data_IF_848827934588
#
_entry.id   IF_848827934588
#
_cell.length_a   1.000
_cell.length_b   1.000
_cell.length_c   1.000
_cell.angle_alpha   90.00
_cell.angle_beta   90.00
_cell.angle_gamma   90.00
#
_symmetry.space_group_name_H-M   'P 1'
#
loop_
_entity.id
_entity.type
_entity.pdbx_description
1 polymer ?
#
# COMPACT_ATOMS: atom_id res chain seq x y z
N UNK A 1 17.02 2.97 -10.92
CA UNK A 1 17.92 3.75 -9.45
C UNK A 1 16.84 4.29 -8.94
N UNK A 2 16.38 3.89 -7.70
CA UNK A 2 15.06 4.37 -7.16
C UNK A 2 15.51 5.80 -6.99
N UNK A 3 14.45 6.52 -7.27
CA UNK A 3 13.84 7.70 -7.12
C UNK A 3 14.34 8.85 -5.67
N UNK A 4 14.30 7.95 -4.81
CA UNK A 4 14.96 8.31 -3.30
C UNK A 4 15.68 7.88 -2.72
N UNK A 5 16.79 7.42 -3.71
CA UNK A 5 17.81 6.23 -3.05
C UNK A 5 19.10 7.93 -2.11
N UNK A 6 18.99 9.11 -2.51
CA UNK A 6 19.71 10.22 -1.81
C UNK A 6 18.90 10.53 -0.47
N UNK A 7 18.01 9.84 -0.26
CA UNK A 7 17.79 10.05 1.21
C UNK A 7 18.55 8.81 1.83
N UNK A 8 19.21 7.97 1.60
CA UNK A 8 20.01 7.12 2.46
C UNK A 8 21.46 7.50 2.43
N UNK A 9 21.61 8.53 1.83
CA UNK A 9 23.27 8.74 1.45
C UNK A 9 24.10 9.17 2.81
N UNK A 10 25.10 8.18 2.82
CA UNK A 10 25.52 8.46 4.44
C UNK A 10 25.01 8.52 5.48
N UNK A 11 23.82 7.79 5.76
CA UNK A 11 22.99 7.22 6.87
C UNK A 11 22.87 5.70 7.12
N UNK A 12 22.93 5.75 8.52
CA UNK A 12 22.79 4.14 8.89
C UNK A 12 21.05 3.50 8.57
N UNK A 13 20.43 2.62 8.07
CA UNK A 13 19.60 2.16 8.49
C UNK A 13 19.51 1.60 9.89
N UNK A 14 17.79 1.50 10.17
CA UNK A 14 17.79 1.46 11.68
C UNK A 14 16.79 -0.12 11.13
N UNK A 15 17.31 -1.28 11.81
CA UNK A 15 16.91 -2.17 11.41
C UNK A 15 15.33 -2.94 12.68
N UNK A 16 14.23 -2.90 11.83
CA UNK A 16 12.91 -3.70 12.35
C UNK A 16 12.92 -5.13 12.11
N UNK A 17 12.57 -5.74 12.94
CA UNK A 17 12.61 -7.30 12.66
C UNK A 17 10.92 -7.60 12.17
N UNK A 18 10.51 -8.58 11.46
CA UNK A 18 9.21 -9.13 11.21
C UNK A 18 8.29 -9.20 12.53
N UNK A 19 7.23 -7.86 12.69
CA UNK A 19 6.08 -7.82 13.40
C UNK A 19 6.81 -7.13 14.53
N UNK A 20 7.65 -6.14 14.33
CA UNK A 20 8.33 -4.92 15.14
C UNK A 20 7.74 -3.45 14.77
N UNK A 21 6.95 -2.87 16.01
CA UNK A 21 6.06 -1.89 15.23
C UNK A 21 6.97 -0.41 14.83
N UNK A 22 6.71 0.20 13.63
CA UNK A 22 8.02 1.44 13.63
C UNK A 22 7.31 2.57 14.29
N UNK A 23 5.56 2.79 13.40
CA UNK A 23 5.26 3.88 14.88
C UNK A 23 3.78 3.47 14.57
N UNK A 24 2.94 4.65 16.10
CA UNK A 24 1.72 3.92 16.21
C UNK A 24 1.19 5.53 16.02
N UNK A 25 -0.29 5.32 15.50
CA UNK A 25 -1.54 5.90 15.13
C UNK A 25 -2.01 7.53 16.22
N UNK A 26 -1.84 8.68 16.25
CA UNK A 26 -1.83 9.14 17.07
C UNK A 26 -0.53 9.39 17.73
N UNK A 27 0.16 9.35 17.62
CA UNK A 27 1.95 9.73 17.95
C UNK A 27 1.85 11.09 17.18
N UNK A 28 3.42 11.60 17.37
CA UNK A 28 3.59 12.81 17.60
C UNK A 28 4.81 12.00 15.70
N UNK A 29 4.34 12.73 14.56
CA UNK A 29 5.20 12.44 13.54
C UNK A 29 6.31 13.31 13.10
N UNK A 30 7.43 13.73 13.64
CA UNK A 30 8.37 14.37 13.76
C UNK A 30 9.27 13.77 13.12
N UNK A 31 8.78 12.66 11.89
CA UNK A 31 10.32 11.99 11.55
C UNK A 31 9.22 11.43 10.41
N UNK A 32 9.77 11.28 9.03
CA UNK A 32 9.54 10.13 8.18
C UNK A 32 10.21 9.02 7.72
N UNK A 33 10.31 8.12 7.11
CA UNK A 33 10.64 6.83 6.72
C UNK A 33 11.29 6.73 5.40
N UNK A 34 11.65 6.30 4.67
CA UNK A 34 12.30 5.34 3.49
C UNK A 34 12.78 4.48 3.98
N UNK A 35 12.51 3.18 2.79
CA UNK A 35 12.54 1.94 2.81
C UNK A 35 13.81 1.50 2.04
N UNK A 36 14.53 0.97 2.73
CA UNK A 36 15.86 0.60 2.35
C UNK A 36 15.64 -0.74 1.78
N UNK A 37 14.40 -1.74 2.43
CA UNK A 37 14.34 -2.99 2.21
C UNK A 37 13.68 -3.84 3.14
N UNK A 38 13.37 -4.65 2.69
CA UNK A 38 11.96 -5.39 3.44
C UNK A 38 10.27 -4.99 3.08
N UNK A 39 9.44 -5.23 3.60
CA UNK A 39 8.27 -4.99 3.23
C UNK A 39 7.17 -4.76 4.69
N UNK A 40 6.71 -3.72 4.89
CA UNK A 40 5.91 -2.70 6.17
C UNK A 40 4.13 -2.50 5.40
N UNK A 41 3.47 -2.66 6.65
CA UNK A 41 2.19 -2.45 6.34
C UNK A 41 1.66 -1.30 7.08
N UNK A 42 1.15 -0.25 6.64
CA UNK A 42 0.42 0.74 7.42
C UNK A 42 -1.03 0.64 7.93
N UNK A 43 -1.60 0.75 8.78
CA UNK A 43 -3.03 0.41 9.05
C UNK A 43 -3.65 1.26 9.97
N UNK A 44 -4.82 1.44 10.40
CA UNK A 44 -5.94 1.93 10.93
C UNK A 44 -6.35 1.07 11.77
N UNK A 45 -6.40 1.43 13.87
CA UNK A 45 -7.18 0.35 14.20
C UNK A 45 -8.30 1.49 14.68
N UNK A 46 -9.71 0.99 14.87
CA UNK A 46 -10.76 1.20 15.24
C UNK A 46 -11.26 1.53 17.32
N UNK A 47 -11.82 2.03 17.59
CA UNK A 47 -11.87 2.15 18.94
C UNK A 47 -12.52 0.63 19.36
N UNK A 48 -13.29 -0.24 18.22
CA UNK A 48 -13.35 -1.73 18.93
C UNK A 48 -12.42 -2.59 18.24
N UNK A 49 -11.33 -2.18 18.33
CA UNK A 49 -10.02 -3.29 18.20
C UNK A 49 -9.97 -3.58 16.05
N UNK A 50 -10.68 -3.21 15.35
CA UNK A 50 -10.73 -3.73 14.73
C UNK A 50 -9.86 -3.30 14.08
N UNK A 51 -8.47 -3.52 12.81
CA UNK A 51 -7.71 -3.04 11.85
C UNK A 51 -8.08 -2.93 10.44
N UNK A 52 -7.44 -1.69 10.13
CA UNK A 52 -8.06 -1.76 8.18
C UNK A 52 -6.47 -1.86 7.67
N UNK A 53 -5.97 -2.06 6.70
CA UNK A 53 -4.67 -2.22 5.97
C UNK A 53 -5.19 -0.50 5.67
N UNK A 54 -4.25 0.24 5.15
CA UNK A 54 -4.11 1.24 4.23
C UNK A 54 -2.97 1.27 2.98
N UNK A 55 -2.07 0.94 3.70
CA UNK A 55 -0.84 0.70 2.51
C UNK A 55 -0.29 -0.43 2.68
N UNK A 56 0.40 -1.26 1.83
CA UNK A 56 1.60 -2.06 2.08
C UNK A 56 2.74 -1.51 1.47
N UNK A 57 3.54 -1.31 2.15
CA UNK A 57 4.83 -0.53 1.47
C UNK A 57 6.06 -1.46 1.55
N UNK A 58 6.76 -1.06 0.04
CA UNK A 58 7.93 -2.03 -0.37
C UNK A 58 9.33 -1.24 -0.22
N UNK A 59 10.68 -2.27 -0.45
CA UNK A 59 11.83 -1.53 -0.93
C UNK A 59 11.80 -0.33 -1.91
N UNK A 60 11.88 1.06 -1.25
CA UNK A 60 12.38 2.43 -1.97
C UNK A 60 10.87 3.41 -1.68
N UNK A 61 10.09 2.78 -0.70
CA UNK A 61 8.64 3.75 -0.35
C UNK A 61 8.90 4.22 0.57
N UNK A 62 8.28 5.40 0.53
CA UNK A 62 8.17 6.38 1.75
C UNK A 62 6.78 5.88 2.99
N UNK A 63 7.31 6.09 4.01
CA UNK A 63 6.22 5.81 5.39
C UNK A 63 5.85 7.36 5.83
N UNK A 64 4.77 7.27 6.30
CA UNK A 64 4.63 8.83 7.70
C UNK A 64 4.88 9.90 7.06
N UNK A 65 4.79 10.30 5.90
CA UNK A 65 5.24 11.74 4.97
C UNK A 65 4.41 12.18 5.25
N UNK A 66 2.96 11.67 4.94
CA UNK A 66 1.96 12.53 5.31
C UNK A 66 1.50 13.32 6.44
N UNK A 67 1.71 12.58 7.76
CA UNK A 67 1.55 13.57 9.16
C UNK A 67 2.75 13.98 9.51
N UNK A 68 3.95 13.88 8.69
CA UNK A 68 5.44 14.59 8.94
C UNK A 68 4.89 16.09 8.34
N UNK A 69 4.39 16.33 6.92
CA UNK A 69 4.65 17.21 6.11
C UNK A 69 3.16 18.25 6.71
N UNK A 70 2.19 17.67 7.03
CA UNK A 70 1.22 18.24 7.70
C UNK A 70 0.78 18.54 9.08
N UNK A 71 2.13 18.28 10.04
CA UNK A 71 2.55 18.68 11.00
C UNK A 71 1.31 17.94 12.23
N UNK A 72 0.47 16.75 11.91
CA UNK A 72 -0.82 16.44 12.45
C UNK A 72 -0.36 14.98 13.22
N UNK A 73 -0.94 14.44 14.10
CA UNK A 73 -0.63 13.31 14.38
C UNK A 73 -0.57 12.10 13.53
N UNK A 74 0.12 11.52 13.71
CA UNK A 74 0.14 9.71 12.97
C UNK A 74 -1.39 8.97 12.69
N UNK A 75 -1.57 9.54 11.30
CA UNK A 75 -3.12 9.07 11.04
C UNK A 75 -3.50 7.32 10.64
N UNK A 76 -1.97 6.61 11.20
CA UNK A 76 -2.05 5.43 10.94
C UNK A 76 -1.03 4.73 11.81
N UNK A 77 -1.17 3.58 12.29
CA UNK A 77 0.48 2.48 12.60
C UNK A 77 0.82 1.97 11.42
N UNK A 78 2.13 1.92 11.94
CA UNK A 78 2.81 1.15 10.63
C UNK A 78 3.71 -0.17 11.44
N UNK A 79 4.01 -1.61 11.13
CA UNK A 79 4.63 -2.38 11.50
C UNK A 79 5.54 -3.15 10.08
N UNK A 80 6.68 -3.75 10.72
CA UNK A 80 7.04 -4.47 9.74
C UNK A 80 6.82 -6.25 9.49
N UNK A 81 6.44 -6.14 8.43
CA UNK A 81 5.73 -7.05 7.51
C UNK A 81 7.05 -8.69 7.94
N UNK A 82 8.06 -7.96 6.97
CA UNK A 82 9.57 -8.84 6.89
C UNK A 82 10.49 -7.98 7.79
N UNK A 83 11.75 -8.99 7.49
CA UNK A 83 12.65 -7.91 8.80
C UNK A 83 12.80 -6.89 7.81
N UNK A 84 13.03 -5.47 8.13
CA UNK A 84 13.02 -4.54 7.31
C UNK A 84 14.61 -3.30 7.99
N UNK A 85 14.71 -2.88 7.05
CA UNK A 85 16.01 -2.21 7.12
C UNK A 85 15.48 -0.48 6.00
N UNK A 86 15.61 0.54 7.78
CA UNK A 86 14.79 1.75 7.30
C UNK A 86 15.69 2.48 7.79
N UNK A 87 15.78 4.20 6.79
CA UNK A 87 15.87 5.41 7.29
C UNK A 87 14.86 6.24 7.81
N UNK A 88 14.95 7.03 8.92
CA UNK A 88 14.41 7.91 9.10
C UNK A 88 15.16 9.63 9.18
N UNK A 89 14.24 10.11 8.86
CA UNK A 89 14.50 11.60 8.15
C UNK A 89 13.60 12.73 9.15
N UNK A 90 13.89 13.56 9.72
CA UNK A 90 13.44 14.77 10.88
C UNK A 90 13.55 16.17 9.41
N UNK A 91 13.08 16.96 10.52
CA UNK A 91 12.97 18.16 9.68
C UNK A 91 14.51 18.34 9.33
N UNK A 92 15.29 18.66 10.24
CA UNK A 92 16.73 19.10 10.13
C UNK A 92 17.43 18.16 8.89
N UNK A 93 17.45 17.15 9.13
CA UNK A 93 17.69 16.13 7.95
C UNK A 93 17.21 16.37 6.90
N UNK A 94 16.06 16.85 6.74
CA UNK A 94 15.40 17.14 5.40
C UNK A 94 15.49 18.59 4.61
N UNK A 95 15.81 19.44 5.76
CA UNK A 95 16.55 20.69 5.20
C UNK A 95 17.67 20.31 4.62
N UNK A 96 18.43 19.90 5.29
CA UNK A 96 19.92 19.32 4.69
C UNK A 96 20.11 18.68 3.19
N UNK A 97 18.97 17.67 3.12
CA UNK A 97 18.95 17.18 2.15
C UNK A 97 18.82 17.85 1.25
N UNK A 98 17.73 18.42 1.05
CA UNK A 98 16.79 19.52 -0.16
C UNK A 98 17.79 20.60 -0.08
N UNK A 99 19.09 20.64 0.51
CA UNK A 99 20.06 22.26 0.22
C UNK A 99 20.96 21.48 -0.67
N UNK A 100 21.19 20.19 -0.70
CA UNK A 100 22.14 19.49 -1.11
C UNK A 100 21.73 18.43 -2.94
N UNK A 101 20.61 18.03 -2.75
CA UNK A 101 19.47 17.77 -3.49
C UNK A 101 18.38 18.15 -3.83
N UNK A 102 18.27 19.56 -4.33
CA UNK A 102 16.60 20.37 -4.37
C UNK A 102 16.16 19.70 -5.14
N UNK A 103 16.60 18.67 -6.35
CA UNK A 103 16.24 17.87 -7.28
C UNK A 103 15.20 17.08 -6.93
N UNK A 104 15.06 16.37 -5.65
CA UNK A 104 14.51 15.33 -4.93
C UNK A 104 13.14 16.04 -4.28
N UNK A 105 12.74 17.06 -4.74
CA UNK A 105 11.38 17.70 -3.99
C UNK A 105 10.46 17.32 -5.37
N UNK A 106 10.64 17.96 -6.44
CA UNK A 106 9.43 17.22 -7.42
C UNK A 106 9.03 16.02 -7.22
N UNK A 107 10.02 15.03 -7.36
CA UNK A 107 10.03 14.00 -7.20
C UNK A 107 9.18 13.65 -5.57
N UNK A 108 9.18 14.17 -5.12
CA UNK A 108 8.35 13.91 -3.70
C UNK A 108 6.96 14.63 -3.85
N UNK A 109 6.94 15.27 -4.58
CA UNK A 109 5.63 16.16 -4.89
C UNK A 109 4.86 15.51 -5.78
N UNK A 110 5.66 14.61 -6.93
CA UNK A 110 4.71 14.00 -8.04
C UNK A 110 4.84 12.46 -6.76
N UNK A 111 4.97 12.46 -6.16
CA UNK A 111 4.67 10.80 -5.26
C UNK A 111 3.20 11.14 -4.12
N UNK A 112 3.46 12.39 -3.66
CA UNK A 112 2.04 12.80 -2.60
C UNK A 112 1.13 12.89 -3.73
N UNK A 113 1.46 13.35 -4.78
CA UNK A 113 0.16 13.57 -5.99
C UNK A 113 -0.61 12.50 -6.63
N UNK A 114 0.31 11.56 -6.54
CA UNK A 114 0.35 9.65 -7.33
C UNK A 114 -0.86 9.24 -5.83
N UNK A 115 -0.12 9.53 -4.64
CA UNK A 115 -0.95 8.78 -3.57
C UNK A 115 -2.50 9.28 -3.26
N UNK A 116 -2.65 10.98 -3.07
CA UNK A 116 -3.94 11.37 -3.72
C UNK A 116 -4.86 10.80 -4.61
N UNK A 117 -4.36 10.52 -5.79
CA UNK A 117 -5.03 10.17 -7.00
C UNK A 117 -5.30 8.73 -6.47
N UNK A 118 -4.66 7.91 -6.16
CA UNK A 118 -4.96 6.73 -5.60
C UNK A 118 -6.36 6.52 -4.45
N UNK A 119 -5.86 7.51 -3.65
CA UNK A 119 -7.21 7.66 -2.92
C UNK A 119 -8.12 8.15 -3.32
N UNK A 120 -7.94 9.24 -3.81
CA UNK A 120 -9.04 9.64 -4.64
C UNK A 120 -10.09 8.34 -5.53
N UNK A 121 -9.23 7.69 -6.31
CA UNK A 121 -9.82 6.47 -7.01
C UNK A 121 -10.63 5.75 -6.15
N UNK A 122 -10.14 5.11 -5.23
CA UNK A 122 -10.39 4.45 -4.02
C UNK A 122 -11.77 5.09 -3.52
N UNK A 123 -12.00 6.52 -3.42
CA UNK A 123 -13.31 6.83 -2.84
C UNK A 123 -14.19 6.62 -4.06
N UNK A 124 -13.83 6.89 -4.99
CA UNK A 124 -14.85 6.94 -6.17
C UNK A 124 -15.40 5.69 -6.36
N UNK A 125 -14.21 4.89 -6.17
CA UNK A 125 -14.89 3.47 -6.73
C UNK A 125 -15.94 2.88 -5.47
N UNK A 126 -15.37 3.42 -4.14
CA UNK A 126 -16.09 2.83 -3.04
C UNK A 126 -17.43 3.24 -2.89
N UNK A 127 -17.88 4.31 -3.52
CA UNK A 127 -18.69 4.95 -3.04
C UNK A 127 -19.46 4.58 -3.98
N UNK A 128 -19.54 4.06 -5.14
CA UNK A 128 -20.30 3.98 -6.83
C UNK A 128 -20.19 2.47 -7.33
N UNK A 129 -18.96 1.64 -6.40
CA UNK A 129 -19.45 -0.11 -7.07
C UNK A 129 -19.35 -0.61 -5.86
N UNK A 130 -20.00 -1.37 -6.03
CA UNK A 130 -20.21 -2.90 -5.18
C UNK A 130 -18.69 -3.90 -5.24
N UNK A 131 -18.35 -3.93 -4.37
CA UNK A 131 -17.21 -5.31 -4.29
C UNK A 131 -16.77 -5.93 -4.84
N UNK A 132 -17.80 -6.71 -5.45
CA UNK A 132 -17.23 -7.82 -6.56
C UNK A 132 -16.82 -7.22 -8.01
N UNK A 133 -17.59 -5.52 -8.10
CA UNK A 133 -17.45 -5.08 -9.51
C UNK A 133 -15.91 -4.45 -8.94
N UNK A 134 -15.47 -3.91 -8.32
CA UNK A 134 -14.22 -3.51 -7.84
C UNK A 134 -12.96 -4.58 -7.77
N UNK A 135 -13.54 -5.93 -7.59
CA UNK A 135 -12.45 -6.96 -7.26
C UNK A 135 -11.99 -7.51 -8.63
N UNK A 136 -13.45 -7.33 -9.57
CA UNK A 136 -13.24 -7.51 -10.96
C UNK A 136 -12.44 -6.97 -11.83
N UNK A 137 -12.66 -5.52 -11.44
CA UNK A 137 -11.62 -4.75 -11.89
C UNK A 137 -9.84 -4.46 -11.71
N UNK A 138 -9.98 -4.75 -10.84
CA UNK A 138 -8.70 -4.76 -9.97
C UNK A 138 -8.06 -6.10 -10.92
N UNK A 139 -8.62 -7.49 -10.64
CA UNK A 139 -7.75 -8.69 -11.34
C UNK A 139 -7.62 -8.11 -12.92
N UNK A 140 -8.58 -7.49 -13.61
CA UNK A 140 -8.36 -6.86 -15.20
C UNK A 140 -7.37 -6.25 -15.38
N UNK A 141 -6.94 -5.49 -14.26
CA UNK A 141 -5.81 -4.52 -14.62
C UNK A 141 -4.88 -5.43 -14.15
N UNK A 142 -4.46 -6.07 -13.07
CA UNK A 142 -2.94 -6.69 -12.53
C UNK A 142 -2.57 -7.75 -12.80
N UNK A 143 -3.45 -8.18 -13.69
CA UNK A 143 -3.18 -9.55 -13.77
C UNK A 143 -2.83 -9.92 -15.71
N UNK A 144 -1.98 -10.42 -16.15
CA UNK A 144 -1.52 -10.87 -17.23
C UNK A 144 -2.12 -12.12 -17.42
N UNK A 145 -2.75 -12.24 -18.69
CA UNK A 145 -3.87 -13.22 -19.79
C UNK A 145 -2.60 -14.40 -19.49
N UNK A 146 -3.40 -15.32 -18.64
CA UNK A 146 -3.40 -17.15 -18.47
C UNK A 146 -2.09 -17.02 -17.43
N UNK A 147 -1.41 -16.28 -16.78
CA UNK A 147 -0.78 -16.09 -16.30
C UNK A 147 -1.32 -16.29 -14.57
N UNK A 148 -0.63 -16.68 -13.27
CA UNK A 148 -1.34 -16.49 -12.27
C UNK A 148 -0.40 -15.42 -11.66
N UNK A 149 -1.21 -14.30 -10.98
CA UNK A 149 -1.19 -13.24 -10.17
C UNK A 149 -1.24 -13.67 -8.84
N UNK A 150 0.44 -12.98 -8.33
CA UNK A 150 0.88 -13.21 -6.85
C UNK A 150 0.05 -12.09 -6.09
N UNK A 151 -0.75 -12.68 -5.36
CA UNK A 151 -1.46 -12.19 -4.17
C UNK A 151 -2.05 -12.35 -3.11
N UNK A 152 -2.54 -12.23 -2.25
CA UNK A 152 -2.81 -12.83 -0.66
C UNK A 152 -4.19 -11.70 -0.95
N UNK A 153 -4.97 -12.42 -0.39
CA UNK A 153 -6.65 -11.79 0.19
C UNK A 153 -6.49 -10.60 0.75
N UNK A 154 -5.50 -10.11 1.47
CA UNK A 154 -5.52 -8.88 2.56
C UNK A 154 -4.84 -8.32 1.19
N UNK A 155 -3.96 -8.44 0.79
CA UNK A 155 -3.57 -7.19 -0.61
C UNK A 155 -4.50 -7.03 -1.24
N UNK A 156 -5.26 -8.00 -1.49
CA UNK A 156 -6.59 -7.62 -2.16
C UNK A 156 -7.94 -7.36 -2.08
N UNK A 157 -7.83 -7.09 -0.48
CA UNK A 157 -8.55 -6.49 0.04
C UNK A 157 -8.45 -4.97 0.45
N UNK A 158 -7.08 -4.81 0.62
CA UNK A 158 -6.19 -3.20 0.68
C UNK A 158 -6.36 -2.69 -1.02
N UNK A 159 -6.29 -3.33 -1.94
CA UNK A 159 -6.83 -2.77 -3.03
C UNK A 159 -8.03 -2.47 -3.67
N UNK A 160 -9.05 -3.31 -3.72
CA UNK A 160 -10.08 -2.72 -3.74
C UNK A 160 -11.05 -2.22 -2.34
N UNK A 161 -10.64 -2.09 -0.97
CA UNK A 161 -11.18 -1.21 0.23
C UNK A 161 -12.34 -2.17 0.65
N UNK A 162 -11.82 -3.45 0.61
CA UNK A 162 -12.99 -4.45 1.15
C UNK A 162 -12.02 -4.97 2.24
N UNK A 163 -13.13 -5.80 3.37
CA UNK A 163 -12.09 -6.48 4.21
C UNK A 163 -11.72 -7.96 3.69
N UNK A 164 -10.39 -8.94 3.82
CA UNK A 164 -10.08 -9.81 3.98
C UNK A 164 -10.93 -11.45 3.38
N UNK A 165 -11.89 -11.21 4.36
CA UNK A 165 -13.25 -11.80 4.57
C UNK A 165 -14.48 -11.56 3.18
N UNK A 166 -14.52 -10.68 3.04
CA UNK A 166 -15.02 -9.92 1.70
C UNK A 166 -14.19 -10.59 0.30
N UNK A 167 -13.14 -10.77 0.50
CA UNK A 167 -12.20 -11.07 -0.97
C UNK A 167 -12.75 -12.66 -0.87
N UNK A 168 -12.27 -13.18 -0.13
CA UNK A 168 -12.41 -14.57 0.31
C UNK A 168 -13.57 -14.87 -0.33
N UNK A 169 -15.18 -14.55 0.28
CA UNK A 169 -15.91 -15.02 -0.09
C UNK A 169 -16.21 -14.62 -1.80
N UNK A 170 -16.07 -13.44 -2.11
CA UNK A 170 -15.83 -13.02 -4.10
C UNK A 170 -15.17 -13.92 -4.52
N UNK A 171 -13.68 -14.47 -4.31
CA UNK A 171 -12.86 -15.34 -4.94
C UNK A 171 -13.53 -16.76 -4.85
N UNK A 172 -14.26 -16.89 -3.77
CA UNK A 172 -15.02 -18.62 -3.68
C UNK A 172 -15.95 -18.59 -4.81
N UNK A 173 -16.41 -17.42 -4.75
CA UNK A 173 -17.88 -17.35 -6.00
C UNK A 173 -17.56 -17.21 -7.24
N UNK A 174 -15.99 -16.25 -7.43
CA UNK A 174 -16.00 -16.12 -8.82
C UNK A 174 -14.85 -17.76 -9.25
N UNK A 175 -14.51 -18.58 -8.09
CA UNK A 175 -14.18 -19.84 -8.50
C UNK A 175 -15.08 -20.58 -9.01
N UNK A 176 -16.27 -20.53 -8.31
CA UNK A 176 -17.39 -21.72 -9.02
C UNK A 176 -17.59 -21.39 -10.03
N UNK A 177 -17.92 -19.85 -10.45
CA UNK A 177 -18.28 -19.88 -11.32
C UNK A 177 -17.86 -19.83 -12.61
N UNK A 178 -16.16 -19.97 -12.65
CA UNK A 178 -15.48 -20.84 -13.56
C UNK A 178 -14.67 -19.23 -14.18
N UNK A 179 -15.07 -18.12 -13.49
CA UNK A 179 -14.14 -16.79 -13.54
C UNK A 179 -12.98 -16.86 -13.24
N UNK A 180 -12.74 -17.18 -11.81
CA UNK A 180 -10.98 -17.75 -11.79
C UNK A 180 -10.25 -18.73 -11.03
N UNK A 181 -9.31 -19.11 -11.02
CA UNK A 181 -8.91 -19.80 -10.13
C UNK A 181 -7.66 -19.62 -9.27
N UNK A 182 -8.05 -19.93 -7.71
CA UNK A 182 -7.24 -19.54 -7.17
C UNK A 182 -6.54 -20.09 -6.32
N UNK A 183 -5.12 -20.32 -6.34
CA UNK A 183 -3.74 -20.97 -5.12
C UNK A 183 -3.38 -20.74 -4.13
N UNK A 184 -2.45 -21.06 -3.60
CA UNK A 184 -1.68 -20.90 -2.71
C UNK A 184 -0.50 -19.44 -2.85
N UNK A 185 -1.39 -18.44 -2.36
CA UNK A 185 -0.80 -16.69 -2.54
C UNK A 185 -0.97 -16.80 -4.20
N UNK A 186 -2.05 -16.43 -5.09
CA UNK A 186 -2.48 -16.76 -6.25
C UNK A 186 -3.84 -16.31 -6.76
N UNK A 187 -3.93 -15.71 -7.97
CA UNK A 187 -5.33 -15.80 -8.54
C UNK A 187 -5.08 -15.94 -10.19
N UNK A 188 -5.49 -16.99 -10.72
CA UNK A 188 -5.28 -16.59 -12.40
C UNK A 188 -6.70 -16.43 -13.01
N UNK A 189 -7.02 -15.34 -13.76
CA UNK A 189 -8.04 -15.68 -14.37
C UNK A 189 -7.89 -16.75 -15.33
N UNK A 190 -9.12 -17.21 -15.60
CA UNK A 190 -9.84 -18.19 -16.24
C UNK A 190 -10.69 -17.83 -17.57
N UNK A 191 -11.37 -17.20 -17.05
CA UNK A 191 -12.70 -16.26 -18.20
C UNK A 191 -12.96 -14.64 -18.39
N UNK A 192 -11.59 -14.18 -18.89
CA UNK A 192 -11.79 -12.64 -18.67
C UNK A 192 -13.04 -11.70 -19.71
N UNK A 193 -13.62 -12.79 -20.41
CA UNK A 193 -14.63 -11.83 -20.91
C UNK A 193 -15.56 -11.78 -19.74
N UNK A 194 -16.25 -12.77 -19.32
CA UNK A 194 -17.15 -13.14 -18.59
C UNK A 194 -16.89 -12.35 -16.86
N UNK A 195 -15.62 -12.27 -16.62
CA UNK A 195 -15.20 -11.24 -15.90
C UNK A 195 -15.05 -9.88 -16.09
N UNK A 196 -15.17 -9.40 -16.93
CA UNK A 196 -15.55 -8.20 -18.20
C UNK A 196 -16.63 -7.95 -17.78
N UNK A 197 -17.73 -8.55 -17.93
CA UNK A 197 -18.92 -8.18 -18.12
C UNK A 197 -19.61 -7.96 -16.28
N UNK A 198 -18.58 -9.10 -15.01
CA UNK A 198 -18.82 -8.80 -13.86
C UNK A 198 -18.18 -7.44 -13.45
N UNK A 199 -17.60 -7.26 -14.25
CA UNK A 199 -16.75 -5.61 -13.94
C UNK A 199 -17.70 -4.20 -13.98
N UNK A 200 -18.79 -4.60 -14.68
CA UNK A 200 -19.81 -3.28 -14.64
C UNK A 200 -19.07 -2.78 -16.34
N UNK A 201 -18.65 -3.02 -16.87
CA UNK A 201 -18.05 -2.00 -17.83
C UNK A 201 -18.45 -2.85 -19.26
#
# INVERSE_FOLDING_TARGET
>A
MNRFSSLAEGRIPRHYSAGQVIYLQGTLADEFYYMIKGTARSYISSPSGGERILTIHHTGDLMGEASFFDECPRISSSIAVTDCDIISINREQLDHIFKIHPDLALPMLQYLAKTIRLLSTHVNEATFLPANQRLARYLLSETPEGEPFSCTHEELGFAIGASRVTVSRLLSEYTRRGLVRTGYRTVTIIDRNKLKEESGS
#
